data_IF_588316282792
#
_entry.id   IF_588316282792
#
_cell.length_a   1.000
_cell.length_b   1.000
_cell.length_c   1.000
_cell.angle_alpha   90.00
_cell.angle_beta   90.00
_cell.angle_gamma   90.00
#
_symmetry.space_group_name_H-M   'P 1'
#
loop_
_entity.id
_entity.type
_entity.pdbx_description
1 polymer ?
#
# COMPACT_ATOMS: atom_id res chain seq x y z
N UNK A 1 13.61 17.60 32.39
CA UNK A 1 13.20 15.87 32.26
C UNK A 1 13.23 16.24 30.67
N UNK A 2 14.58 15.41 30.69
CA UNK A 2 15.10 15.79 28.83
C UNK A 2 14.27 14.63 28.05
N UNK A 3 13.79 14.97 26.85
CA UNK A 3 13.46 14.32 25.68
C UNK A 3 14.50 13.63 25.41
N UNK A 4 14.81 12.48 25.74
CA UNK A 4 15.46 11.71 24.73
C UNK A 4 15.56 11.65 23.15
N UNK A 5 16.36 12.50 22.29
CA UNK A 5 15.39 12.39 21.20
C UNK A 5 15.68 11.09 20.53
N UNK A 6 14.40 11.22 20.70
CA UNK A 6 14.12 9.30 19.65
C UNK A 6 14.27 9.61 18.10
N UNK A 7 14.89 8.21 17.67
CA UNK A 7 15.77 8.44 16.17
C UNK A 7 14.06 8.82 15.35
N UNK A 8 14.41 9.46 14.50
CA UNK A 8 13.18 9.32 13.58
C UNK A 8 12.66 8.24 13.01
N UNK A 9 11.40 7.65 13.26
CA UNK A 9 10.94 6.64 12.79
C UNK A 9 11.16 6.80 10.95
N UNK A 10 11.21 5.50 10.86
CA UNK A 10 11.53 5.28 8.91
C UNK A 10 9.83 5.19 8.27
N UNK A 11 10.12 6.38 7.66
CA UNK A 11 9.17 6.97 6.43
C UNK A 11 9.01 5.81 5.50
N UNK A 12 7.76 5.19 5.64
CA UNK A 12 6.93 4.62 4.53
C UNK A 12 5.86 4.98 3.57
N UNK A 13 6.06 4.67 2.04
CA UNK A 13 4.86 5.24 1.20
C UNK A 13 4.55 3.50 1.28
N UNK A 14 3.27 3.29 1.73
CA UNK A 14 2.46 2.21 1.58
C UNK A 14 1.65 1.96 0.55
N UNK A 15 1.93 1.20 -0.32
CA UNK A 15 1.40 0.86 -2.02
C UNK A 15 0.33 0.06 -1.61
N UNK A 16 -1.23 0.13 -2.62
CA UNK A 16 -1.82 -0.40 -3.19
C UNK A 16 -2.09 -0.70 -4.15
N UNK A 17 -2.36 -2.08 -5.07
CA UNK A 17 -3.26 -1.99 -6.22
C UNK A 17 -4.89 -1.87 -6.32
N UNK A 18 -4.66 -1.18 -7.60
CA UNK A 18 -6.12 -0.71 -8.01
C UNK A 18 -6.24 -1.89 -9.03
N UNK A 19 -6.90 -3.15 -8.26
CA UNK A 19 -7.85 -3.84 -9.48
C UNK A 19 -9.09 -4.08 -9.36
N UNK A 20 -10.16 -3.98 -10.64
CA UNK A 20 -11.20 -3.82 -11.02
C UNK A 20 -12.44 -5.02 -10.38
N UNK A 21 -13.60 -3.97 -10.01
CA UNK A 21 -14.31 -4.21 -9.06
C UNK A 21 -14.33 -6.14 -9.38
N UNK A 22 -15.00 -6.22 -10.94
CA UNK A 22 -15.77 -7.45 -11.27
C UNK A 22 -14.77 -9.04 -10.84
N UNK A 23 -13.25 -8.23 -10.10
CA UNK A 23 -12.71 -9.03 -9.53
C UNK A 23 -12.96 -9.73 -8.10
N UNK A 24 -13.84 -9.11 -7.44
CA UNK A 24 -14.22 -9.35 -6.07
C UNK A 24 -14.18 -10.52 -5.78
N UNK A 25 -14.89 -11.49 -6.38
CA UNK A 25 -15.01 -12.60 -6.05
C UNK A 25 -13.92 -13.93 -6.30
N UNK A 26 -12.88 -13.39 -7.56
CA UNK A 26 -12.31 -14.15 -7.25
C UNK A 26 -11.10 -14.24 -6.23
N UNK A 27 -10.68 -12.67 -6.03
CA UNK A 27 -9.65 -12.32 -5.48
C UNK A 27 -9.92 -10.92 -4.62
N UNK A 28 -11.29 -11.16 -3.28
CA UNK A 28 -11.60 -9.99 -2.85
C UNK A 28 -10.10 -9.01 -1.81
N UNK A 29 -8.96 -9.26 -1.83
CA UNK A 29 -8.04 -8.91 -1.30
C UNK A 29 -7.52 -7.76 -2.33
N UNK A 30 -7.35 -8.49 -3.22
CA UNK A 30 -6.82 -7.36 -4.19
C UNK A 30 -7.44 -5.81 -4.76
N UNK A 31 -8.87 -6.71 -4.65
CA UNK A 31 -9.96 -5.52 -4.83
C UNK A 31 -10.39 -4.33 -3.83
N UNK A 32 -10.10 -4.45 -2.45
CA UNK A 32 -10.17 -3.68 -1.40
C UNK A 32 -8.70 -3.55 -0.50
N UNK A 33 -8.79 -2.02 -1.65
CA UNK A 33 -7.53 -0.57 -1.30
C UNK A 33 -7.21 -0.50 0.37
N UNK A 34 -8.86 -0.83 0.89
CA UNK A 34 -8.52 -0.29 2.10
C UNK A 34 -7.98 -1.54 3.11
N UNK A 35 -8.24 -2.54 3.14
CA UNK A 35 -7.64 -3.61 3.49
C UNK A 35 -6.29 -3.68 3.08
N UNK A 36 -5.95 -3.93 2.18
CA UNK A 36 -4.51 -3.35 1.65
C UNK A 36 -3.91 -2.53 2.51
N UNK A 37 -3.90 -1.26 2.71
CA UNK A 37 -3.32 0.42 3.58
C UNK A 37 -3.65 -0.21 4.90
N UNK A 38 -5.01 -1.16 5.67
CA UNK A 38 -4.73 -1.63 7.00
C UNK A 38 -3.63 -2.29 7.49
N UNK A 39 -3.49 -3.48 6.37
CA UNK A 39 -2.03 -4.06 6.33
C UNK A 39 -0.95 -3.57 6.50
N UNK A 40 -0.75 -2.89 5.76
CA UNK A 40 0.91 -2.02 5.65
C UNK A 40 0.52 -0.95 7.06
N UNK A 41 -0.69 -0.79 7.68
CA UNK A 41 -0.34 0.59 8.66
C UNK A 41 -0.63 -0.61 10.20
N UNK A 42 -0.86 -1.72 9.83
CA UNK A 42 -0.55 -3.11 11.26
C UNK A 42 0.97 -3.08 10.87
N UNK A 43 1.44 -3.05 10.02
CA UNK A 43 2.51 -3.93 9.88
C UNK A 43 3.51 -2.67 10.40
N UNK A 44 3.63 -1.46 9.97
CA UNK A 44 4.47 -0.47 10.07
C UNK A 44 4.35 0.00 11.50
N UNK A 45 3.23 -0.06 12.14
CA UNK A 45 2.89 0.12 13.99
C UNK A 45 3.43 -0.69 14.64
N UNK A 46 3.60 -2.23 13.99
CA UNK A 46 4.09 -3.27 14.87
C UNK A 46 5.77 -3.11 14.81
N UNK A 47 6.27 -2.47 13.80
CA UNK A 47 7.97 -2.09 13.40
C UNK A 47 8.39 -0.92 13.38
N UNK A 48 7.81 -0.08 13.99
CA UNK A 48 8.41 1.36 14.42
C UNK A 48 8.48 2.23 13.52
N UNK A 49 7.80 1.86 12.13
CA UNK A 49 7.41 3.19 10.86
C UNK A 49 6.56 3.71 11.40
N UNK A 50 6.62 4.91 10.15
CA UNK A 50 4.96 5.66 9.92
C UNK A 50 5.02 6.03 8.72
N UNK A 51 3.81 5.53 7.78
CA UNK A 51 3.25 5.50 6.67
C UNK A 51 2.87 7.64 6.74
N UNK A 52 3.45 7.71 5.85
CA UNK A 52 3.94 8.71 5.10
C UNK A 52 3.09 9.38 4.15
N UNK A 53 2.84 8.44 3.18
CA UNK A 53 2.12 8.34 1.69
C UNK A 53 1.70 6.85 1.05
N UNK A 54 0.32 7.22 1.00
CA UNK A 54 -0.59 5.93 0.63
C UNK A 54 -0.37 6.30 -0.80
N UNK A 55 -0.08 5.41 -1.83
CA UNK A 55 -0.33 5.37 -2.99
C UNK A 55 -0.95 3.91 -3.36
N UNK A 56 -1.79 4.77 -4.41
CA UNK A 56 -3.02 4.02 -5.50
C UNK A 56 -2.14 3.66 -6.79
N UNK A 57 -1.60 2.16 -7.24
CA UNK A 57 -1.17 2.16 -7.98
C UNK A 57 -2.42 0.99 -8.96
N UNK A 58 -1.97 1.36 -10.40
CA UNK A 58 -2.41 0.49 -11.50
C UNK A 58 -1.62 0.18 -12.38
N UNK A 59 -0.61 -0.94 -12.61
CA UNK A 59 0.45 -1.19 -13.68
C UNK A 59 1.42 0.01 -13.99
N UNK A 60 1.47 0.69 -13.05
CA UNK A 60 2.92 1.95 -13.35
C UNK A 60 3.83 1.48 -13.69
N UNK A 61 4.00 2.17 -13.92
CA UNK A 61 5.68 2.10 -14.90
C UNK A 61 6.93 2.12 -13.51
N UNK A 62 7.75 1.04 -13.03
CA UNK A 62 8.81 1.16 -12.61
C UNK A 62 9.72 2.53 -12.00
N UNK A 63 9.75 2.98 -13.26
CA UNK A 63 10.80 4.39 -13.21
C UNK A 63 9.79 5.73 -13.32
N UNK A 64 8.30 5.45 -13.48
CA UNK A 64 7.36 6.40 -13.54
C UNK A 64 7.93 7.88 -12.63
N UNK A 65 8.23 9.00 -12.66
CA UNK A 65 8.41 10.19 -11.98
C UNK A 65 7.90 10.19 -10.27
N UNK A 66 5.99 10.21 -10.90
CA UNK A 66 5.75 10.35 -9.74
C UNK A 66 5.93 9.33 -8.54
N UNK A 67 6.09 8.25 -9.09
CA UNK A 67 6.39 7.03 -7.78
C UNK A 67 7.68 7.40 -7.14
N UNK A 68 8.53 8.49 -7.37
CA UNK A 68 9.95 8.33 -7.01
C UNK A 68 9.61 9.87 -6.01
N UNK A 69 9.15 11.05 -6.27
CA UNK A 69 8.81 12.02 -6.25
C UNK A 69 9.25 12.46 -4.58
N UNK A 70 8.00 11.59 -3.83
CA UNK A 70 8.58 11.65 -2.55
C UNK A 70 9.38 10.91 -1.64
N UNK A 71 10.39 10.26 -2.43
CA UNK A 71 11.66 9.22 -2.16
C UNK A 71 12.64 10.65 -2.40
N UNK A 72 12.87 11.13 -3.20
CA UNK A 72 13.68 11.90 -3.94
C UNK A 72 14.15 13.42 -3.42
N UNK A 73 12.27 14.06 -2.56
CA UNK A 73 12.32 14.69 -1.71
C UNK A 73 12.61 14.42 -0.59
N UNK A 74 13.21 12.93 0.20
CA UNK A 74 13.57 13.00 1.00
C UNK A 74 11.80 12.41 2.32
N UNK A 75 10.92 12.79 1.90
CA UNK A 75 9.25 12.19 2.44
C UNK A 75 9.76 10.81 2.50
N UNK A 76 9.97 9.62 2.30
CA UNK A 76 9.78 8.28 2.41
C UNK A 76 11.10 7.67 2.35
N UNK A 77 11.31 6.94 3.19
CA UNK A 77 12.49 5.81 3.39
C UNK A 77 12.52 5.03 2.59
N UNK A 78 11.41 4.25 2.70
CA UNK A 78 10.95 2.68 2.09
C UNK A 78 9.51 2.86 1.50
N UNK A 79 9.53 1.96 0.57
CA UNK A 79 8.23 1.17 0.14
C UNK A 79 7.54 -0.18 0.72
N UNK A 80 6.90 0.36 0.71
CA UNK A 80 5.92 -0.76 1.72
C UNK A 80 4.54 -1.69 0.99
N UNK A 81 4.74 -2.87 0.75
CA UNK A 81 3.42 -3.45 0.11
C UNK A 81 3.22 -4.35 1.09
N UNK A 82 2.00 -4.65 0.50
CA UNK A 82 0.71 -5.75 1.10
C UNK A 82 1.36 -7.47 1.49
N UNK A 83 1.83 -7.59 0.59
CA UNK A 83 2.14 -8.80 -0.79
C UNK A 83 2.64 -8.38 -1.94
N UNK A 84 3.78 -9.91 -1.60
CA UNK A 84 3.81 -10.03 -3.63
C UNK A 84 2.58 -9.61 -4.43
N UNK A 85 2.12 -10.57 -4.27
CA UNK A 85 0.76 -10.30 -5.51
C UNK A 85 0.02 -8.84 -5.89
N UNK A 86 0.43 -8.25 -4.43
CA UNK A 86 -0.50 -6.75 -4.72
C UNK A 86 0.90 -5.68 -5.51
N UNK A 87 2.00 -6.16 -5.06
CA UNK A 87 2.93 -5.43 -5.94
C UNK A 87 3.00 -5.36 -7.59
N UNK A 88 2.50 -6.96 -7.87
CA UNK A 88 2.88 -7.60 -9.43
C UNK A 88 1.22 -7.27 -9.63
N UNK A 89 0.74 -6.18 -9.30
CA UNK A 89 -0.43 -5.79 -10.10
C UNK A 89 -0.35 -3.99 -10.18
N UNK A 90 0.28 -3.96 -8.69
CA UNK A 90 0.68 -2.09 -8.92
C UNK A 90 1.30 -1.39 -9.98
N UNK A 91 2.20 -2.25 -10.26
CA UNK A 91 3.36 -1.92 -11.27
C UNK A 91 3.71 -2.86 -12.50
N UNK A 92 4.10 -2.19 -13.73
CA UNK A 92 4.26 -3.26 -14.69
C UNK A 92 5.14 -4.74 -14.71
N UNK A 93 6.02 -4.06 -13.67
CA UNK A 93 6.88 -5.54 -13.38
C UNK A 93 7.71 -5.36 -11.93
N UNK A 94 7.39 -5.81 -11.42
CA UNK A 94 7.96 -5.89 -9.37
C UNK A 94 9.36 -6.80 -9.17
N UNK A 95 9.97 -7.41 -9.93
CA UNK A 95 11.46 -7.51 -10.01
C UNK A 95 12.46 -6.29 -10.38
N UNK A 96 11.71 -5.62 -11.55
CA UNK A 96 12.20 -4.23 -11.86
C UNK A 96 11.99 -3.27 -11.40
N UNK A 97 11.00 -3.23 -10.66
CA UNK A 97 11.31 -1.85 -9.25
C UNK A 97 11.87 -2.28 -8.44
N UNK A 98 11.84 -3.29 -7.78
CA UNK A 98 12.73 -3.75 -6.76
C UNK A 98 13.90 -3.39 -6.65
N UNK A 99 14.36 -3.94 -8.58
CA UNK A 99 15.98 -3.90 -8.72
C UNK A 99 16.30 -2.08 -9.06
N UNK A 100 15.09 -1.68 -9.30
CA UNK A 100 15.02 0.33 -9.50
C UNK A 100 15.63 0.76 -7.68
N UNK A 101 14.56 0.25 -6.75
CA UNK A 101 14.75 0.48 -5.30
C UNK A 101 16.42 0.22 -4.95
N UNK A 102 16.61 -1.17 -5.09
CA UNK A 102 17.86 -1.52 -4.46
C UNK A 102 19.13 0.08 -5.21
N UNK A 103 19.04 0.15 -6.69
CA UNK A 103 20.00 0.55 -7.64
C UNK A 103 19.68 2.39 -6.93
N UNK A 104 19.10 2.77 -6.41
CA UNK A 104 18.68 4.14 -5.94
C UNK A 104 18.65 4.44 -4.31
N UNK A 105 18.76 3.27 -3.69
CA UNK A 105 19.11 3.07 -2.07
C UNK A 105 17.90 3.09 -1.47
N UNK A 106 17.01 2.78 -2.11
CA UNK A 106 15.61 2.66 -1.24
C UNK A 106 15.01 1.25 -1.00
N UNK A 107 14.44 1.14 0.19
CA UNK A 107 14.45 -0.28 0.93
C UNK A 107 12.89 -0.76 0.28
N UNK A 108 12.55 -2.00 -0.05
CA UNK A 108 11.30 -2.68 -0.78
C UNK A 108 11.03 -3.09 0.78
N UNK A 109 10.13 -3.41 1.55
CA UNK A 109 9.19 -3.93 2.40
C UNK A 109 8.10 -4.75 2.00
N UNK A 110 7.65 -6.02 2.12
CA UNK A 110 6.50 -6.86 2.45
C UNK A 110 6.50 -7.30 3.45
N UNK A 111 4.48 -7.06 3.65
CA UNK A 111 4.02 -6.99 4.76
C UNK A 111 3.44 -8.59 5.47
N UNK A 112 3.66 -8.94 4.05
CA UNK A 112 3.04 -10.62 4.40
C UNK A 112 2.25 -11.28 5.35
N UNK A 113 1.30 -10.43 6.32
CA UNK A 113 0.50 -10.69 7.58
C UNK A 113 -0.64 -11.32 6.30
N UNK A 114 -1.08 -12.32 7.27
CA UNK A 114 -2.80 -12.81 7.14
C UNK A 114 -3.77 -12.30 6.39
N UNK A 115 -4.04 -12.62 5.24
CA UNK A 115 -5.13 -11.76 5.09
C UNK A 115 -6.22 -11.46 5.35
N UNK A 116 -7.58 -10.59 5.41
CA UNK A 116 -8.73 -10.73 5.58
C UNK A 116 -9.32 -11.55 5.00
N UNK A 117 -9.96 -12.63 5.95
CA UNK A 117 -11.39 -13.61 5.04
C UNK A 117 -12.70 -12.53 4.87
N UNK A 118 -12.86 -12.88 3.56
CA UNK A 118 -13.79 -12.57 2.63
C UNK A 118 -15.12 -13.57 2.42
N UNK A 119 -15.76 -13.39 3.30
CA UNK A 119 -17.47 -13.75 3.22
C UNK A 119 -18.69 -12.72 2.67
N UNK A 120 -19.84 -13.68 2.59
CA UNK A 120 -20.46 -12.74 1.57
C UNK A 120 -21.13 -10.93 1.95
N UNK A 121 -20.53 -11.19 3.45
CA UNK A 121 -21.14 -9.53 4.44
C UNK A 121 -19.82 -8.95 3.45
N UNK A 122 -18.55 -9.57 3.82
CA UNK A 122 -17.43 -8.41 3.42
C UNK A 122 -17.42 -8.11 2.08
N UNK A 123 -17.45 -9.03 1.29
CA UNK A 123 -17.36 -8.78 -0.23
C UNK A 123 -18.94 -7.43 -0.11
N UNK A 124 -20.12 -7.64 -0.09
CA UNK A 124 -20.70 -7.00 -0.46
C UNK A 124 -20.37 -5.30 0.43
N UNK A 125 -19.94 -4.92 1.26
CA UNK A 125 -19.04 -3.73 2.35
C UNK A 125 -18.05 -3.47 1.10
N UNK A 126 -17.30 -4.29 0.52
CA UNK A 126 -16.50 -3.52 -0.45
C UNK A 126 -16.82 -3.33 -1.61
N UNK A 127 -18.23 -4.30 -2.22
CA UNK A 127 -18.77 -3.86 -3.50
C UNK A 127 -19.67 -2.48 -3.04
N UNK A 128 -19.96 -2.49 -2.17
CA UNK A 128 -20.72 -1.21 -1.73
C UNK A 128 -19.90 0.38 -1.96
N UNK A 129 -18.92 0.24 -1.49
CA UNK A 129 -18.02 0.74 -1.58
C UNK A 129 -17.75 1.69 -2.76
N UNK A 130 -16.87 -0.09 -3.54
CA UNK A 130 -16.17 0.14 -4.78
C UNK A 130 -17.67 0.98 -5.97
N UNK A 131 -18.81 0.53 -5.81
CA UNK A 131 -19.90 0.19 -6.87
C UNK A 131 -20.49 1.87 -6.63
N UNK A 132 -20.38 3.20 -5.55
CA UNK A 132 -20.63 4.04 -5.69
C UNK A 132 -19.88 5.41 -5.76
N UNK A 133 -20.64 6.13 -6.53
CA UNK A 133 -19.41 7.25 -6.77
C UNK A 133 -19.76 8.24 -4.99
N UNK A 134 -18.87 7.74 -4.28
CA UNK A 134 -18.90 8.54 -3.24
C UNK A 134 -18.37 9.73 -3.12
N UNK A 135 -19.38 10.61 -3.63
CA UNK A 135 -19.53 12.00 -2.77
C UNK A 135 -19.34 11.53 -1.21
N UNK A 136 -18.89 12.32 -0.35
CA UNK A 136 -18.06 12.08 0.89
C UNK A 136 -19.25 11.76 1.67
N UNK A 137 -19.61 10.65 2.15
CA UNK A 137 -20.06 9.98 3.52
C UNK A 137 -19.48 9.27 4.11
N UNK A 138 -18.67 9.73 5.08
CA UNK A 138 -17.94 9.10 6.31
C UNK A 138 -19.08 8.89 7.22
N UNK A 139 -20.25 7.77 7.19
CA UNK A 139 -20.86 7.62 8.33
C UNK A 139 -20.28 7.62 9.24
N UNK A 140 -20.34 8.55 10.47
CA UNK A 140 -19.71 8.50 11.77
C UNK A 140 -21.20 7.59 12.26
#
# INVERSE_FOLDING_TARGET
MEDAGQAPHPRAAAIASLTPLEHLDQDPFLVDTRSQQDMCARWAAAHDHVITRELLLHRLAPDHPELWADFDAGRVDLFLTPSRRVLDQAVTCAEEFTALCARRGARVVTADLAEPQYGPRSKARVHRRLSMPTAGYDGC
#
